data_IF_523713386670
#
_entry.id   IF_523713386670
#
_cell.length_a   1.000
_cell.length_b   1.000
_cell.length_c   1.000
_cell.angle_alpha   90.00
_cell.angle_beta   90.00
_cell.angle_gamma   90.00
#
_symmetry.space_group_name_H-M   'P 1'
#
loop_
_entity.id
_entity.type
_entity.pdbx_description
1 polymer ?
#
# COMPACT_ATOMS: atom_id res chain seq x y z
N UNK A 1 5.44 -10.82 -4.52
CA UNK A 1 7.09 -11.09 -4.78
C UNK A 1 7.49 -10.53 -3.57
N UNK A 2 8.31 -11.16 -2.27
CA UNK A 2 8.16 -9.86 -1.25
C UNK A 2 10.10 -10.05 -1.18
N UNK A 3 10.44 -9.28 -2.62
CA UNK A 3 12.01 -8.83 -2.19
C UNK A 3 11.95 -7.52 -1.59
N UNK A 4 13.04 -7.17 -1.03
CA UNK A 4 13.90 -6.16 -0.53
C UNK A 4 14.64 -5.67 -1.58
N UNK A 5 14.16 -4.68 -2.22
CA UNK A 5 15.37 -3.83 -3.17
C UNK A 5 15.57 -2.12 -2.77
N UNK A 6 17.09 -2.38 -2.69
CA UNK A 6 17.75 -1.37 -2.40
C UNK A 6 18.18 -0.14 -3.42
N UNK A 7 18.61 0.67 -3.47
CA UNK A 7 18.72 2.05 -4.63
C UNK A 7 20.25 2.68 -3.84
N UNK A 8 21.81 2.43 -5.09
CA UNK A 8 22.73 3.10 -4.40
C UNK A 8 22.78 4.69 -4.89
N UNK A 9 23.11 5.38 -4.73
CA UNK A 9 23.61 6.07 -5.49
C UNK A 9 25.22 6.63 -6.08
N UNK A 10 25.01 7.51 -6.88
CA UNK A 10 26.45 7.43 -7.58
C UNK A 10 27.85 7.78 -6.31
N UNK A 11 28.85 7.01 -6.07
CA UNK A 11 30.25 7.36 -5.14
C UNK A 11 30.25 9.09 -4.76
N UNK A 12 30.22 8.88 -3.73
CA UNK A 12 30.30 10.67 -2.89
C UNK A 12 29.95 10.80 -1.96
N UNK A 13 30.15 12.05 -1.27
CA UNK A 13 29.50 12.40 0.58
C UNK A 13 28.51 12.22 0.73
N UNK A 14 27.96 12.08 1.64
CA UNK A 14 27.02 12.42 2.26
C UNK A 14 25.92 13.39 2.30
N UNK A 15 27.08 14.81 2.02
CA UNK A 15 26.84 16.23 2.35
C UNK A 15 27.03 16.89 0.71
N UNK A 16 27.17 16.27 0.01
CA UNK A 16 26.69 16.77 -1.35
C UNK A 16 25.19 16.08 -1.92
N UNK A 17 24.56 16.79 -2.54
CA UNK A 17 22.95 16.13 -2.98
C UNK A 17 23.42 16.95 -4.64
N UNK A 18 22.59 16.09 -5.50
CA UNK A 18 22.23 16.73 -6.94
C UNK A 18 20.87 16.24 -7.35
N UNK A 19 20.11 17.32 -7.43
CA UNK A 19 19.14 17.41 -7.30
C UNK A 19 18.03 17.10 -6.51
N UNK A 20 18.72 17.21 -5.36
CA UNK A 20 17.93 16.85 -3.98
C UNK A 20 18.15 15.80 -3.20
N UNK A 21 19.01 14.50 -4.40
CA UNK A 21 19.60 13.01 -4.09
C UNK A 21 20.50 13.62 -3.39
N UNK A 22 21.24 12.64 -2.55
CA UNK A 22 22.37 12.28 -1.51
C UNK A 22 23.13 11.33 -2.33
N UNK A 23 24.29 12.01 -2.57
CA UNK A 23 25.81 11.51 -3.23
C UNK A 23 26.16 10.29 -2.28
N UNK A 24 26.70 8.87 -2.65
CA UNK A 24 27.32 7.79 -1.76
C UNK A 24 26.53 7.36 -0.54
N UNK A 25 25.03 7.54 -1.05
CA UNK A 25 23.79 7.09 0.01
C UNK A 25 23.03 6.06 -1.13
N UNK A 26 22.58 5.33 0.18
CA UNK A 26 21.47 4.13 -0.53
C UNK A 26 19.86 4.63 0.06
N UNK A 27 18.94 4.23 -0.66
CA UNK A 27 17.44 4.31 -0.91
C UNK A 27 17.19 2.80 -0.92
N UNK A 28 15.64 3.02 -0.37
CA UNK A 28 15.02 1.74 -0.71
C UNK A 28 13.93 1.91 -1.46
N UNK A 29 13.70 0.81 -2.16
CA UNK A 29 12.25 0.74 -3.48
C UNK A 29 11.35 0.04 -2.67
N UNK A 30 10.40 1.42 -2.93
CA UNK A 30 9.22 0.77 -2.21
C UNK A 30 7.91 -0.40 -3.34
N UNK A 31 8.06 0.21 -4.56
CA UNK A 31 6.87 -0.28 -5.44
C UNK A 31 7.34 0.55 -7.33
N UNK A 32 7.01 -0.35 -7.84
CA UNK A 32 7.51 -0.24 -9.34
C UNK A 32 6.20 -0.09 -9.88
N UNK A 33 5.76 0.93 -10.51
CA UNK A 33 4.28 0.90 -11.12
C UNK A 33 5.03 1.15 -12.65
N UNK A 34 4.74 -0.05 -13.83
CA UNK A 34 4.69 0.31 -15.23
C UNK A 34 3.19 0.47 -15.94
N UNK A 35 3.44 1.29 -16.95
CA UNK A 35 2.21 1.85 -17.46
C UNK A 35 0.56 2.85 -16.69
N UNK A 36 1.57 3.41 -16.05
CA UNK A 36 0.59 3.67 -14.72
C UNK A 36 -0.53 4.53 -15.54
N UNK A 37 -1.92 4.28 -15.37
CA UNK A 37 -3.30 4.53 -16.03
C UNK A 37 -3.18 4.74 -16.99
N UNK A 38 -2.42 3.93 -18.36
CA UNK A 38 -2.40 3.61 -19.35
C UNK A 38 -1.99 4.63 -19.81
N UNK A 39 -0.89 5.81 -19.43
CA UNK A 39 -0.15 6.84 -19.76
C UNK A 39 1.27 6.61 -20.39
N UNK A 40 1.61 5.27 -20.23
CA UNK A 40 3.11 5.02 -20.64
C UNK A 40 3.98 5.21 -19.69
N UNK A 41 3.57 6.05 -18.39
CA UNK A 41 4.82 5.84 -17.25
C UNK A 41 4.99 5.08 -16.47
N UNK A 42 6.42 4.72 -16.57
CA UNK A 42 6.60 3.37 -15.74
C UNK A 42 7.39 4.74 -13.95
N UNK A 43 7.06 4.37 -13.02
CA UNK A 43 7.04 5.66 -12.13
C UNK A 43 7.54 4.26 -10.99
N UNK A 44 8.39 4.80 -10.13
CA UNK A 44 9.02 4.10 -9.09
C UNK A 44 9.51 5.01 -7.93
N UNK A 45 8.81 4.37 -6.45
CA UNK A 45 8.22 4.73 -5.34
C UNK A 45 9.63 4.41 -4.79
N UNK A 46 10.33 5.64 -4.40
CA UNK A 46 11.97 5.85 -3.70
C UNK A 46 11.79 6.08 -1.93
N UNK A 47 12.34 5.65 -1.10
CA UNK A 47 12.43 6.16 0.15
C UNK A 47 13.91 6.70 0.68
N UNK A 48 14.49 7.51 0.94
CA UNK A 48 15.41 7.82 2.14
C UNK A 48 15.82 7.10 3.39
N UNK A 49 16.05 6.78 4.08
CA UNK A 49 16.40 5.94 4.79
C UNK A 49 16.25 7.52 6.28
N UNK A 50 16.52 8.48 5.86
CA UNK A 50 16.41 9.57 6.63
C UNK A 50 15.76 10.54 6.91
N UNK A 51 14.32 10.32 6.44
CA UNK A 51 13.18 10.90 6.37
C UNK A 51 12.94 12.23 6.07
N UNK A 52 14.01 12.74 5.37
CA UNK A 52 13.99 13.85 4.72
C UNK A 52 15.14 13.65 3.52
N UNK A 53 14.92 14.79 2.70
CA UNK A 53 15.74 15.00 1.30
C UNK A 53 15.14 14.17 0.26
N UNK A 54 14.57 15.30 -0.47
CA UNK A 54 13.54 14.20 -1.65
C UNK A 54 14.02 14.63 -2.83
N UNK A 55 13.71 14.34 -3.96
CA UNK A 55 14.11 14.75 -5.19
C UNK A 55 13.41 15.90 -5.26
N UNK A 56 14.45 16.65 -5.56
CA UNK A 56 13.95 18.40 -5.94
C UNK A 56 13.79 18.90 -7.67
N UNK A 57 14.15 17.96 -8.48
CA UNK A 57 13.57 18.38 -10.17
C UNK A 57 13.12 17.56 -10.55
N UNK A 58 12.41 17.08 -10.25
CA UNK A 58 11.40 15.75 -10.76
C UNK A 58 10.31 16.52 -10.95
N UNK A 59 9.60 15.55 -12.29
CA UNK A 59 7.98 15.40 -12.99
C UNK A 59 7.44 15.06 -11.79
N UNK A 60 7.53 14.29 -11.25
CA UNK A 60 6.92 13.85 -10.54
C UNK A 60 7.40 13.60 -8.67
N UNK A 61 7.98 14.21 -8.13
CA UNK A 61 8.36 14.90 -6.60
C UNK A 61 7.34 14.95 -6.11
N UNK A 62 7.20 15.55 -5.02
CA UNK A 62 5.92 15.64 -4.34
C UNK A 62 5.10 16.88 -4.75
N UNK A 63 5.79 18.19 -5.00
CA UNK A 63 4.66 18.98 -5.92
C UNK A 63 5.06 19.59 -6.73
N UNK A 64 5.84 18.13 -8.08
CA UNK A 64 5.93 18.45 -9.59
C UNK A 64 4.71 18.80 -10.05
N UNK A 65 5.44 19.38 -11.28
CA UNK A 65 4.07 19.69 -12.21
C UNK A 65 2.86 18.46 -13.15
N UNK A 66 3.91 16.89 -12.96
CA UNK A 66 3.63 15.72 -13.62
C UNK A 66 2.07 15.53 -12.69
N UNK A 67 1.77 15.75 -11.61
CA UNK A 67 0.16 15.65 -10.55
C UNK A 67 -0.47 16.21 -11.03
N UNK A 68 -0.51 17.48 -11.45
CA UNK A 68 -1.74 18.38 -12.37
C UNK A 68 -1.83 18.38 -13.33
N UNK A 69 -0.75 18.25 -14.13
CA UNK A 69 -0.56 18.03 -15.75
C UNK A 69 -1.56 16.28 -16.36
N UNK A 70 -1.08 15.65 -15.23
CA UNK A 70 -1.60 14.12 -15.29
C UNK A 70 -2.52 13.74 -14.44
N UNK A 71 -3.82 13.80 -13.94
CA UNK A 71 -4.38 14.00 -12.80
C UNK A 71 -4.95 12.21 -12.84
N UNK A 72 -5.08 11.46 -13.75
CA UNK A 72 -5.68 10.13 -13.48
C UNK A 72 -4.09 9.18 -13.03
N UNK A 73 -2.91 9.90 -13.51
CA UNK A 73 -1.51 8.91 -12.51
C UNK A 73 -1.24 9.37 -11.23
N UNK A 74 -2.12 10.64 -10.89
CA UNK A 74 -2.65 11.03 -9.36
C UNK A 74 -3.25 10.12 -8.63
N UNK A 75 -4.60 9.91 -9.45
CA UNK A 75 -5.50 9.34 -9.30
C UNK A 75 -5.42 7.83 -8.75
N UNK A 76 -4.21 7.35 -9.67
CA UNK A 76 -3.91 5.73 -9.62
C UNK A 76 -2.66 5.82 -8.57
N UNK A 77 -1.87 6.53 -8.41
CA UNK A 77 -0.97 6.49 -7.48
C UNK A 77 -0.74 7.11 -5.81
N UNK A 78 -1.88 7.43 -6.06
CA UNK A 78 -2.18 8.81 -4.73
C UNK A 78 -1.06 8.90 -3.86
N UNK A 79 -0.27 10.13 -4.45
CA UNK A 79 0.87 10.48 -4.11
C UNK A 79 0.26 11.23 -2.53
N UNK A 80 1.33 11.21 -1.67
CA UNK A 80 1.34 11.64 -0.33
C UNK A 80 2.53 12.63 -0.33
N UNK A 81 1.89 14.17 -0.41
CA UNK A 81 2.69 15.64 -0.20
C UNK A 81 3.49 15.77 0.93
N UNK A 82 3.97 14.91 1.44
CA UNK A 82 4.92 15.09 2.91
C UNK A 82 6.74 14.79 3.23
N UNK A 83 7.36 16.00 4.07
CA UNK A 83 9.01 15.07 3.84
C UNK A 83 8.75 14.44 5.08
N UNK A 84 8.63 12.95 4.48
CA UNK A 84 9.14 12.10 5.15
C UNK A 84 10.18 11.04 4.25
N UNK A 85 11.01 11.74 3.17
CA UNK A 85 11.56 10.95 2.28
C UNK A 85 11.39 10.01 1.32
N UNK A 86 9.54 9.93 1.24
CA UNK A 86 9.58 9.42 0.26
C UNK A 86 9.12 9.76 -1.33
N UNK A 87 9.58 9.62 -2.42
CA UNK A 87 9.04 10.23 -4.02
C UNK A 87 8.95 9.11 -4.95
N UNK A 88 7.77 10.12 -5.60
CA UNK A 88 8.16 9.37 -7.27
C UNK A 88 9.41 9.23 -7.86
N UNK A 89 9.51 8.27 -8.90
CA UNK A 89 10.76 9.15 -9.79
C UNK A 89 10.60 8.40 -11.55
N UNK A 90 10.26 8.78 -12.60
CA UNK A 90 10.85 8.20 -13.69
C UNK A 90 11.77 7.20 -13.48
N UNK A 91 10.87 6.03 -14.40
CA UNK A 91 11.94 5.35 -14.85
C UNK A 91 13.82 5.53 -15.07
N UNK A 92 13.25 6.87 -15.92
CA UNK A 92 14.53 7.35 -17.01
C UNK A 92 15.88 8.04 -15.41
N UNK A 93 14.91 8.55 -14.67
CA UNK A 93 15.67 9.78 -13.83
C UNK A 93 16.29 8.43 -12.53
N UNK A 94 15.67 7.67 -12.59
CA UNK A 94 15.68 6.16 -11.39
C UNK A 94 17.37 5.43 -11.53
N UNK A 95 17.67 5.28 -13.38
CA UNK A 95 18.47 4.79 -13.34
C UNK A 95 19.56 6.01 -13.73
N UNK A 96 19.21 6.76 -14.27
CA UNK A 96 20.08 8.28 -13.93
C UNK A 96 21.05 8.45 -12.51
N UNK A 97 20.22 8.26 -11.41
CA UNK A 97 20.60 8.47 -10.17
C UNK A 97 21.25 7.54 -8.93
N UNK A 98 20.63 6.33 -9.98
CA UNK A 98 21.13 5.38 -8.66
C UNK A 98 21.27 4.07 -10.16
N UNK A 99 22.94 4.51 -9.89
CA UNK A 99 23.47 3.49 -10.70
C UNK A 99 23.74 1.92 -10.56
N UNK A 100 23.52 1.82 -8.49
CA UNK A 100 23.53 0.40 -8.30
C UNK A 100 22.34 -0.12 -7.40
N UNK A 101 21.94 -0.82 -7.74
CA UNK A 101 20.40 -2.09 -7.26
C UNK A 101 20.89 -2.65 -6.87
N UNK A 102 20.30 -3.11 -5.84
CA UNK A 102 20.74 -4.24 -4.73
C UNK A 102 19.57 -5.34 -4.60
N UNK A 103 19.47 -6.61 -4.55
CA UNK A 103 18.30 -7.15 -4.67
C UNK A 103 18.15 -8.13 -3.33
N UNK A 104 17.99 -8.23 -2.60
CA UNK A 104 17.89 -9.30 -1.45
C UNK A 104 16.57 -10.60 -2.08
N UNK A 105 17.25 -11.70 -2.53
CA UNK A 105 16.22 -12.86 -3.59
C UNK A 105 16.08 -13.58 -1.98
N UNK A 106 15.93 -13.20 -0.65
CA UNK A 106 14.87 -13.69 0.29
C UNK A 106 13.74 -14.07 0.06
N UNK A 107 12.74 -14.97 0.02
CA UNK A 107 11.15 -14.59 0.15
C UNK A 107 10.90 -14.48 1.35
N UNK A 108 10.85 -13.41 1.65
CA UNK A 108 9.78 -13.14 3.10
C UNK A 108 8.54 -13.13 3.67
N UNK A 109 7.96 -14.02 2.70
CA UNK A 109 7.14 -15.06 3.51
C UNK A 109 7.15 -16.29 3.70
N UNK A 110 8.86 -16.81 3.38
CA UNK A 110 8.76 -17.83 4.67
C UNK A 110 9.49 -17.27 5.93
N UNK A 111 10.02 -16.17 6.05
CA UNK A 111 10.17 -16.22 7.67
C UNK A 111 8.87 -16.18 8.57
N UNK A 112 7.76 -14.96 7.73
CA UNK A 112 5.95 -15.38 8.28
C UNK A 112 5.91 -16.69 8.63
N UNK A 113 6.37 -17.31 7.56
CA UNK A 113 5.55 -19.02 8.27
C UNK A 113 6.59 -19.91 9.66
N UNK A 114 7.69 -19.18 10.11
CA UNK A 114 8.31 -19.30 11.25
C UNK A 114 7.43 -18.88 12.77
N UNK A 115 6.56 -17.78 12.33
CA UNK A 115 5.74 -16.92 13.12
C UNK A 115 4.43 -17.87 13.36
N UNK A 116 3.79 -18.47 12.05
CA UNK A 116 2.61 -19.27 11.65
C UNK A 116 2.67 -20.41 12.93
N UNK A 117 3.76 -21.29 12.86
CA UNK A 117 3.60 -22.14 13.39
C UNK A 117 3.90 -22.18 14.70
N UNK A 118 2.55 -21.91 15.81
CA UNK A 118 2.90 -21.61 17.36
C UNK A 118 2.12 -20.83 17.94
N UNK A 119 0.33 -20.79 17.32
CA UNK A 119 -0.43 -21.04 18.22
C UNK A 119 -1.00 -22.53 18.54
N UNK A 120 -0.54 -23.56 18.76
CA UNK A 120 -0.44 -24.18 19.53
C UNK A 120 -0.91 -24.82 20.92
N UNK A 121 -2.42 -24.86 21.18
CA UNK A 121 -2.50 -24.50 22.77
C UNK A 121 -1.72 -25.23 23.69
N UNK A 122 -1.20 -24.13 24.77
CA UNK A 122 -1.01 -23.98 26.15
C UNK A 122 -2.80 -23.95 26.93
N UNK A 123 -2.82 -25.00 27.13
CA UNK A 123 -3.44 -25.51 27.94
C UNK A 123 -3.32 -24.77 29.67
N UNK A 124 -3.45 -23.30 29.51
CA UNK A 124 -3.48 -22.73 31.59
C UNK A 124 -4.21 -23.97 32.21
N UNK A 125 -4.14 -24.62 32.80
CA UNK A 125 -5.07 -25.44 33.62
C UNK A 125 -5.43 -24.31 34.66
N UNK A 126 -6.29 -23.37 34.61
CA UNK A 126 -7.07 -22.87 35.88
C UNK A 126 -7.90 -24.19 36.60
N UNK A 127 -7.15 -23.96 37.60
CA UNK A 127 -7.70 -25.06 38.99
C UNK A 127 -9.05 -24.31 39.59
N UNK A 128 -10.33 -24.70 39.22
CA UNK A 128 -11.33 -25.19 39.48
C UNK A 128 -11.50 -25.03 41.09
N UNK A 129 -11.72 -23.93 41.66
CA UNK A 129 -12.28 -24.36 43.37
C UNK A 129 -14.16 -23.43 43.33
N UNK A 130 -14.83 -25.00 42.90
CA UNK A 130 -16.27 -24.37 43.04
C UNK A 130 -16.71 -24.32 44.31
N UNK A 131 -17.96 -23.66 44.71
CA UNK A 131 -19.00 -22.85 45.46
C UNK A 131 -18.28 -23.21 47.13
N UNK A 132 -19.31 -22.17 47.73
CA UNK A 132 -19.84 -22.12 48.88
C UNK A 132 -21.07 -20.94 48.89
N UNK A 133 -22.50 -20.82 48.78
CA UNK A 133 -23.37 -19.89 49.19
C UNK A 133 -23.50 -19.23 50.20
N UNK A 134 -24.18 -17.74 49.96
CA UNK A 134 -24.61 -17.38 50.43
C UNK A 134 -25.80 -16.20 49.96
N UNK A 135 -27.06 -16.24 49.98
CA UNK A 135 -27.94 -15.76 49.86
C UNK A 135 -28.65 -14.24 50.08
N UNK A 136 -29.38 -13.37 49.40
CA UNK A 136 -30.85 -12.94 49.93
C UNK A 136 -30.78 -11.06 48.94
N UNK A 137 -31.64 -11.53 48.03
CA UNK A 137 -33.10 -10.89 47.71
C UNK A 137 -32.94 -8.96 47.30
N UNK A 138 -34.22 -8.86 46.44
CA UNK A 138 -34.53 -7.89 46.35
C UNK A 138 -34.11 -6.29 45.97
N UNK A 139 -34.86 -5.10 44.84
CA UNK A 139 -35.99 -5.34 44.23
C UNK A 139 -36.15 -4.62 42.80
N UNK A 140 -36.94 -4.76 42.19
CA UNK A 140 -37.18 -4.36 40.99
C UNK A 140 -37.08 -3.20 40.05
N UNK A 141 -36.94 -2.66 38.80
CA UNK A 141 -38.06 -1.98 38.39
C UNK A 141 -38.12 -2.45 36.74
N UNK A 142 -39.68 -2.51 36.32
CA UNK A 142 -39.85 -2.53 34.42
C UNK A 142 -39.23 -1.33 34.02
N UNK A 143 -39.17 -1.74 32.38
CA UNK A 143 -40.47 -1.70 31.37
C UNK A 143 -39.92 -1.60 29.64
N UNK A 144 -40.64 -2.28 29.36
CA UNK A 144 -40.58 -2.61 27.58
C UNK A 144 -41.00 -1.82 26.99
N UNK A 145 -40.94 -1.29 25.82
CA UNK A 145 -41.54 -1.77 24.35
C UNK A 145 -41.15 -1.22 23.30
N UNK A 146 -41.10 -1.97 22.28
CA UNK A 146 -41.54 -1.51 20.91
C UNK A 146 -40.55 -0.47 19.97
N UNK A 147 -40.68 -0.44 18.28
CA UNK A 147 -40.98 -0.86 17.05
C UNK A 147 -41.08 -0.32 16.17
N UNK A 148 -40.72 -0.51 15.16
CA UNK A 148 -41.38 -0.84 13.79
C UNK A 148 -41.61 -0.02 12.90
N UNK A 149 -41.62 -0.02 11.63
CA UNK A 149 -42.58 0.89 10.35
C UNK A 149 -41.58 1.02 9.84
N UNK A 150 -40.79 1.13 8.33
CA UNK A 150 -41.68 0.44 7.28
C UNK A 150 -41.74 1.58 5.85
N UNK A 151 -41.60 1.49 4.83
CA UNK A 151 -41.81 1.47 3.75
C UNK A 151 -41.04 1.83 2.53
N UNK A 152 -40.68 0.51 1.38
CA UNK A 152 -41.73 0.13 0.23
C UNK A 152 -42.14 1.31 -0.61
N UNK A 153 -41.60 0.77 -1.99
CA UNK A 153 -41.93 1.14 -3.67
C UNK A 153 -40.42 1.21 -4.16
N UNK A 154 -40.18 1.00 -5.56
CA UNK A 154 -41.31 0.10 -6.15
C UNK A 154 -41.42 0.26 -7.28
N UNK A 155 -40.97 0.52 -8.41
CA UNK A 155 -40.89 0.48 -10.06
C UNK A 155 -39.70 0.33 -10.64
N UNK A 156 -39.36 -1.39 -11.59
CA UNK A 156 -40.05 -1.44 -13.12
C UNK A 156 -39.61 -0.88 -14.05
N UNK A 157 -39.05 -1.69 -15.35
CA UNK A 157 -39.00 -1.55 -16.47
C UNK A 157 -37.40 -1.65 -17.17
N UNK A 158 -36.88 -3.43 -17.19
CA UNK A 158 -37.41 -4.39 -18.47
C UNK A 158 -36.10 -3.67 -19.46
N UNK A 159 -35.52 -4.43 -20.27
CA UNK A 159 -34.43 -4.40 -20.76
C UNK A 159 -34.21 -4.19 -22.11
N UNK A 160 -32.84 -3.57 -22.65
CA UNK A 160 -32.51 -4.03 -24.62
C UNK A 160 -31.38 -5.02 -24.73
N UNK A 161 -31.10 -5.87 -25.62
CA UNK A 161 -30.49 -6.61 -26.68
C UNK A 161 -29.59 -5.77 -27.30
N UNK A 162 -28.10 -5.89 -27.28
CA UNK A 162 -27.56 -5.91 -28.52
C UNK A 162 -25.84 -6.50 -28.74
N UNK A 163 -25.74 -7.36 -28.57
CA UNK A 163 -25.88 -7.89 -30.70
C UNK A 163 -24.07 -7.43 -30.51
N UNK A 164 -23.58 -9.23 -30.99
CA UNK A 164 -22.00 -9.48 -31.89
C UNK A 164 -20.72 -8.43 -31.37
N UNK A 165 -20.01 -9.42 -31.22
CA UNK A 165 -19.31 -10.90 -32.16
C UNK A 165 -18.00 -11.22 -31.92
N UNK A 166 -17.88 -12.11 -31.95
CA UNK A 166 -16.32 -13.10 -31.96
C UNK A 166 -15.31 -12.45 -33.28
N UNK A 167 -14.14 -12.51 -32.77
CA UNK A 167 -13.12 -12.14 -33.82
C UNK A 167 -12.17 -13.21 -33.33
N UNK A 168 -11.64 -14.23 -34.42
CA UNK A 168 -10.96 -15.69 -34.44
C UNK A 168 -9.48 -15.03 -34.82
N UNK A 169 -8.70 -15.27 -33.63
CA UNK A 169 -6.97 -15.05 -34.19
C UNK A 169 -6.48 -16.20 -35.44
N UNK A 170 -6.08 -15.73 -36.19
CA UNK A 170 -5.11 -16.67 -37.36
C UNK A 170 -3.83 -16.40 -36.70
N UNK A 171 -2.96 -17.80 -36.75
CA UNK A 171 -1.60 -17.93 -36.65
C UNK A 171 -1.23 -17.95 -37.99
N UNK A 172 -0.06 -16.83 -37.99
CA UNK A 172 1.03 -17.17 -39.21
C UNK A 172 3.01 -17.18 -38.64
#
# INVERSE_FOLDING_TARGET
HNFVIGAGTKSGSDTKKTDGIVDGHAYSVLECCNDVAGTEFDLIKVRNPWGRGEFESGMWDDDGPGWTEHPKVKEALKPVAADDGIFWVSKQEFFKYFPTIYLCASDMTKFLQKYDVGVGGASGARDSVASAAGARASTAATKAIGGLGSALGGFLGVPAEAGWGEVSVRDS
#
